data_IF_451485445010
#
_entry.id   IF_451485445010
#
_cell.length_a   1.000
_cell.length_b   1.000
_cell.length_c   1.000
_cell.angle_alpha   90.00
_cell.angle_beta   90.00
_cell.angle_gamma   90.00
#
_symmetry.space_group_name_H-M   'P 1'
#
loop_
_entity.id
_entity.type
_entity.pdbx_description
1 polymer ?
#
# COMPACT_ATOMS: atom_id res chain seq x y z
N UNK A 1 -54.79 9.74 20.60
CA UNK A 1 -54.02 9.42 21.93
C UNK A 1 -54.19 7.76 21.48
N UNK A 2 -52.81 7.44 22.14
CA UNK A 2 -52.45 6.21 22.68
C UNK A 2 -51.87 5.59 21.24
N UNK A 3 -50.27 4.91 21.09
CA UNK A 3 -49.55 4.18 22.28
C UNK A 3 -49.63 2.89 22.75
N UNK A 4 -49.17 1.97 22.36
CA UNK A 4 -47.60 1.38 22.32
C UNK A 4 -48.09 0.21 21.58
N UNK A 5 -46.81 -0.67 20.91
CA UNK A 5 -45.09 -0.96 20.91
C UNK A 5 -45.63 -2.69 21.53
N UNK A 6 -44.62 -3.55 20.33
CA UNK A 6 -43.98 -4.58 20.91
C UNK A 6 -44.28 -5.84 21.88
N UNK A 7 -44.53 -6.56 21.28
CA UNK A 7 -44.44 -7.99 21.29
C UNK A 7 -44.72 -9.13 20.07
N UNK A 8 -44.34 -9.97 19.86
CA UNK A 8 -44.68 -11.35 19.39
C UNK A 8 -44.64 -11.17 17.44
N UNK A 9 -43.54 -12.10 17.07
CA UNK A 9 -43.28 -13.32 16.65
C UNK A 9 -41.87 -13.22 16.09
N UNK A 10 -41.13 -14.22 16.50
CA UNK A 10 -41.55 -15.81 16.80
C UNK A 10 -40.14 -15.94 17.37
N UNK A 11 -39.77 -16.07 18.86
CA UNK A 11 -38.75 -16.80 19.22
C UNK A 11 -39.76 -18.70 19.41
N UNK A 12 -38.64 -19.83 18.95
CA UNK A 12 -38.80 -21.07 19.09
C UNK A 12 -38.09 -21.36 17.97
N UNK A 13 -37.37 -22.07 17.33
CA UNK A 13 -36.12 -23.15 18.26
C UNK A 13 -36.35 -24.60 17.15
N UNK A 14 -35.58 -24.61 17.06
CA UNK A 14 -35.32 -26.50 16.16
C UNK A 14 -34.82 -26.24 14.92
N UNK A 15 -34.02 -26.60 14.30
CA UNK A 15 -32.58 -27.05 14.74
C UNK A 15 -31.89 -27.46 13.48
N UNK A 16 -31.18 -27.25 12.97
CA UNK A 16 -30.68 -27.79 11.49
C UNK A 16 -29.00 -27.40 11.24
N UNK A 17 -27.82 -28.02 11.40
CA UNK A 17 -26.58 -27.10 11.36
C UNK A 17 -26.35 -26.22 9.69
N UNK A 18 -25.68 -25.30 9.88
CA UNK A 18 -25.15 -24.82 9.36
C UNK A 18 -23.80 -23.90 9.47
N UNK A 19 -22.48 -24.04 9.61
CA UNK A 19 -21.90 -23.62 10.19
C UNK A 19 -21.22 -22.02 9.39
N UNK A 20 -21.54 -21.37 9.81
CA UNK A 20 -21.30 -19.61 9.19
C UNK A 20 -20.27 -19.46 9.68
N UNK A 21 -18.83 -20.20 9.56
CA UNK A 21 -17.44 -19.70 9.87
C UNK A 21 -17.17 -17.76 9.99
N UNK A 22 -17.16 -17.55 10.96
CA UNK A 22 -17.46 -15.80 11.09
C UNK A 22 -16.44 -15.02 10.72
N UNK A 23 -17.21 -13.87 9.81
CA UNK A 23 -16.69 -12.53 9.64
C UNK A 23 -16.69 -12.05 10.88
N UNK A 24 -15.31 -11.98 10.69
CA UNK A 24 -14.76 -11.30 11.94
C UNK A 24 -14.30 -9.82 11.48
N UNK A 25 -15.40 -9.59 12.36
CA UNK A 25 -15.78 -7.96 12.69
C UNK A 25 -14.48 -7.19 13.25
N UNK A 26 -13.29 -6.68 12.69
CA UNK A 26 -12.79 -6.20 13.42
C UNK A 26 -13.66 -4.53 13.95
N UNK A 27 -13.99 -5.03 15.44
CA UNK A 27 -14.68 -4.02 16.13
C UNK A 27 -13.29 -2.98 15.78
N UNK A 28 -13.02 -1.68 15.48
CA UNK A 28 -12.27 -0.73 15.60
C UNK A 28 -12.83 0.59 16.69
N UNK A 29 -12.52 0.03 17.94
CA UNK A 29 -13.27 1.07 19.52
C UNK A 29 -11.83 1.49 19.63
N UNK A 30 -10.93 2.74 18.59
CA UNK A 30 -10.41 3.64 18.65
C UNK A 30 -11.63 5.10 18.80
N UNK A 31 -12.05 5.77 20.00
CA UNK A 31 -12.68 6.67 20.27
C UNK A 31 -11.69 8.07 19.64
N UNK A 32 -11.74 8.27 18.17
CA UNK A 32 -11.10 9.72 17.84
C UNK A 32 -12.72 10.23 16.57
N UNK A 33 -13.32 10.14 17.11
CA UNK A 33 -14.36 10.68 15.75
C UNK A 33 -14.63 11.83 15.67
N UNK A 34 -13.44 12.48 14.41
CA UNK A 34 -13.92 13.33 13.82
C UNK A 34 -13.41 12.76 12.40
N UNK A 35 -14.47 12.01 11.73
CA UNK A 35 -13.90 11.83 10.07
C UNK A 35 -13.55 13.18 9.16
N UNK A 36 -13.99 14.47 9.96
CA UNK A 36 -13.72 15.58 8.76
C UNK A 36 -12.18 16.02 8.80
N UNK A 37 -11.19 15.34 9.82
CA UNK A 37 -9.44 15.71 9.95
C UNK A 37 -8.88 14.77 9.28
N UNK A 38 -9.02 13.87 8.10
CA UNK A 38 -8.57 12.83 7.36
C UNK A 38 -8.65 12.52 6.21
N UNK A 39 -7.84 13.00 5.16
CA UNK A 39 -7.99 12.54 3.88
C UNK A 39 -7.21 10.95 3.57
N UNK A 40 -7.58 10.46 3.10
CA UNK A 40 -7.28 8.74 3.20
C UNK A 40 -6.38 8.81 1.51
N UNK A 41 -5.36 8.53 1.05
CA UNK A 41 -4.69 8.07 0.37
C UNK A 41 -4.50 6.59 -0.26
N UNK A 42 -4.78 6.59 -0.97
CA UNK A 42 -4.96 4.90 -1.64
C UNK A 42 -3.93 4.70 -2.49
N UNK A 43 -2.43 3.63 -2.60
CA UNK A 43 -1.81 3.49 -3.21
C UNK A 43 -2.12 2.10 -3.89
N UNK A 44 -2.24 1.92 -5.28
CA UNK A 44 -2.48 1.09 -5.96
C UNK A 44 -1.19 1.41 -7.88
N UNK A 45 -1.27 -0.11 -8.33
CA UNK A 45 -0.15 -0.46 -9.45
C UNK A 45 1.26 -0.26 -8.31
N UNK A 46 2.16 -1.02 -9.70
CA UNK A 46 3.49 -1.05 -9.23
C UNK A 46 4.33 -0.35 -8.31
N UNK A 47 3.85 0.34 -7.81
CA UNK A 47 4.59 1.95 -7.33
C UNK A 47 5.94 1.31 -5.86
N UNK A 48 6.65 2.01 -5.87
CA UNK A 48 7.60 1.77 -5.23
C UNK A 48 7.71 2.67 -3.52
N UNK A 49 7.45 1.88 -2.32
CA UNK A 49 7.28 2.32 -1.01
C UNK A 49 8.80 2.34 -0.28
N UNK A 50 9.37 4.03 0.06
CA UNK A 50 10.27 3.84 0.78
C UNK A 50 10.06 4.28 2.18
N UNK A 51 9.78 3.31 3.10
CA UNK A 51 9.46 3.22 4.43
C UNK A 51 10.64 3.03 5.41
N UNK A 52 11.87 3.13 4.77
CA UNK A 52 13.53 3.18 5.59
C UNK A 52 13.56 4.57 6.27
N UNK A 53 13.08 5.45 5.80
CA UNK A 53 13.46 7.14 6.77
C UNK A 53 12.16 7.20 7.17
N UNK A 54 12.69 8.07 8.63
CA UNK A 54 11.95 7.71 10.13
C UNK A 54 10.98 9.43 9.56
N UNK A 55 11.67 10.29 8.76
CA UNK A 55 11.30 11.61 8.97
C UNK A 55 9.92 11.79 7.64
N UNK A 56 10.00 10.77 6.65
CA UNK A 56 8.93 10.89 5.53
C UNK A 56 9.14 9.44 4.54
N UNK A 57 7.76 8.99 4.01
CA UNK A 57 7.49 8.07 3.25
C UNK A 57 7.62 8.95 1.85
N UNK A 58 8.34 7.95 0.65
CA UNK A 58 8.48 8.15 -0.14
C UNK A 58 7.57 7.07 -1.23
N UNK A 59 6.54 7.62 -2.33
CA UNK A 59 6.29 6.91 -3.36
C UNK A 59 6.73 7.26 -4.22
N UNK A 60 7.67 6.07 -5.06
CA UNK A 60 8.31 6.06 -6.26
C UNK A 60 7.46 5.78 -7.25
N UNK A 61 7.26 6.23 -8.82
CA UNK A 61 6.97 5.96 -9.52
C UNK A 61 8.15 5.34 -10.61
N UNK A 62 8.36 4.33 -10.70
CA UNK A 62 9.87 3.93 -12.06
C UNK A 62 9.51 3.88 -13.14
N UNK A 63 10.43 3.95 -13.89
CA UNK A 63 10.38 3.84 -15.41
C UNK A 63 10.29 3.18 -15.75
N UNK A 64 8.57 2.52 -16.43
CA UNK A 64 8.77 1.11 -16.86
C UNK A 64 8.05 1.49 -18.36
N UNK A 65 8.31 0.46 -19.22
CA UNK A 65 7.49 0.89 -20.59
C UNK A 65 5.72 0.75 -20.31
N UNK A 66 5.04 1.69 -20.71
CA UNK A 66 3.55 1.54 -21.58
C UNK A 66 2.91 1.89 -19.70
N UNK A 67 3.79 1.86 -18.45
CA UNK A 67 3.51 2.91 -17.50
C UNK A 67 3.21 4.08 -17.55
N UNK A 68 1.64 4.73 -16.86
CA UNK A 68 1.41 5.96 -15.79
C UNK A 68 0.95 6.17 -14.85
N UNK A 69 1.51 6.93 -14.18
CA UNK A 69 1.61 7.16 -12.58
C UNK A 69 0.34 8.77 -12.81
N UNK A 70 -0.99 8.06 -12.24
CA UNK A 70 -2.21 8.87 -12.05
C UNK A 70 -2.61 9.07 -10.89
N UNK A 71 -3.01 10.71 -10.81
CA UNK A 71 -3.65 10.83 -9.12
C UNK A 71 -4.96 10.96 -9.20
N UNK A 72 -6.21 10.21 -8.83
CA UNK A 72 -7.63 11.02 -8.93
C UNK A 72 -7.89 11.56 -7.65
N UNK A 73 -8.60 12.21 -7.70
CA UNK A 73 -8.52 13.60 -6.84
C UNK A 73 -10.38 13.13 -6.57
N UNK A 74 -10.64 13.17 -5.44
CA UNK A 74 -11.77 12.75 -5.09
C UNK A 74 -12.76 13.90 -3.77
N UNK A 75 -13.15 15.29 -4.39
CA UNK A 75 -13.38 16.45 -3.42
C UNK A 75 -14.76 15.40 -2.87
N UNK A 76 -14.94 16.22 -1.39
CA UNK A 76 -16.02 16.17 -0.54
C UNK A 76 -17.24 15.95 -1.35
N UNK A 77 -17.18 17.00 -2.38
CA UNK A 77 -18.24 17.34 -3.21
C UNK A 77 -18.97 15.94 -4.66
N UNK A 78 -17.72 15.36 -4.39
CA UNK A 78 -18.31 14.09 -5.26
C UNK A 78 -17.76 14.16 -6.84
N UNK A 79 -17.04 15.10 -7.04
CA UNK A 79 -16.82 14.97 -8.41
C UNK A 79 -15.01 14.77 -8.52
N UNK A 80 -14.93 13.24 -9.14
CA UNK A 80 -14.00 12.71 -9.08
C UNK A 80 -13.06 13.64 -10.39
N UNK A 81 -11.71 14.07 -10.12
CA UNK A 81 -10.62 14.31 -11.12
C UNK A 81 -9.38 13.32 -11.74
N UNK A 82 -9.00 13.16 -12.42
CA UNK A 82 -7.62 12.40 -12.82
C UNK A 82 -6.65 13.22 -12.92
N UNK A 83 -5.43 13.60 -12.52
CA UNK A 83 -4.38 14.04 -13.10
C UNK A 83 -3.16 13.02 -13.02
N UNK A 84 -2.26 13.37 -14.01
CA UNK A 84 -0.75 12.45 -14.37
C UNK A 84 0.09 12.89 -13.33
N UNK A 85 0.99 12.31 -12.35
CA UNK A 85 1.72 12.25 -11.46
C UNK A 85 3.16 12.52 -12.59
N UNK A 86 3.75 13.46 -12.45
CA UNK A 86 5.07 14.08 -12.77
C UNK A 86 5.57 14.72 -11.87
N UNK A 87 6.96 14.63 -11.90
CA UNK A 87 8.15 15.04 -11.47
C UNK A 87 7.61 14.90 -9.75
N UNK A 88 8.32 16.05 -8.81
CA UNK A 88 8.11 15.72 -7.18
C UNK A 88 7.08 16.34 -6.86
N UNK A 89 6.65 15.03 -6.11
CA UNK A 89 5.26 15.65 -5.01
C UNK A 89 5.61 15.60 -3.70
N UNK A 90 5.10 16.50 -2.98
CA UNK A 90 5.16 16.52 -1.78
C UNK A 90 3.59 16.85 -0.74
N UNK A 91 3.53 16.10 0.25
CA UNK A 91 2.34 16.78 1.40
C UNK A 91 3.09 17.24 2.31
N UNK A 92 2.61 18.57 2.42
CA UNK A 92 2.81 19.81 3.20
C UNK A 92 1.74 19.56 4.29
N UNK A 93 1.99 19.42 5.67
CA UNK A 93 1.41 18.99 6.90
C UNK A 93 1.29 20.85 7.79
N UNK A 94 0.66 21.19 7.67
CA UNK A 94 0.59 22.03 9.04
C UNK A 94 -0.56 21.62 10.22
N UNK A 95 -0.21 21.99 11.25
CA UNK A 95 -0.39 22.22 12.55
C UNK A 95 -0.97 20.83 13.45
N UNK A 96 -0.59 19.71 12.84
CA UNK A 96 -1.18 18.56 13.87
C UNK A 96 0.57 17.62 13.36
N UNK A 97 0.97 16.97 14.68
CA UNK A 97 2.14 16.35 14.92
C UNK A 97 1.46 14.93 15.36
N UNK A 98 1.25 14.28 14.53
CA UNK A 98 1.38 12.55 14.58
C UNK A 98 3.03 12.01 14.71
N UNK A 99 3.32 12.46 16.43
CA UNK A 99 4.67 11.82 16.53
C UNK A 99 5.22 10.04 16.09
N UNK A 100 4.24 9.53 15.82
CA UNK A 100 4.57 8.01 15.47
C UNK A 100 3.30 7.68 14.66
N UNK A 101 3.49 7.35 13.29
CA UNK A 101 2.19 7.00 12.68
C UNK A 101 2.11 5.44 12.73
N UNK A 102 0.88 4.61 12.51
CA UNK A 102 0.36 3.55 13.15
C UNK A 102 0.71 2.74 11.53
N UNK A 103 1.63 1.93 11.52
CA UNK A 103 1.82 1.28 10.54
C UNK A 103 1.90 -0.15 10.82
N UNK A 104 0.59 -0.57 9.90
CA UNK A 104 0.03 -1.84 9.69
C UNK A 104 -0.47 -2.59 8.81
N UNK A 105 1.30 -3.29 8.02
CA UNK A 105 0.84 -3.62 6.62
C UNK A 105 1.37 -5.00 7.08
N UNK A 106 0.14 -5.69 6.41
CA UNK A 106 0.52 -7.03 7.12
C UNK A 106 1.73 -7.86 6.03
N UNK A 107 2.11 -7.98 5.16
CA UNK A 107 2.92 -8.30 3.97
C UNK A 107 3.06 -7.58 2.53
N UNK A 108 4.22 -6.84 2.72
CA UNK A 108 4.88 -6.37 1.29
C UNK A 108 5.85 -6.42 0.74
N UNK A 109 6.21 -6.47 -0.30
CA UNK A 109 7.46 -6.98 -0.67
C UNK A 109 8.87 -6.45 -0.24
N UNK A 110 9.43 -6.82 0.17
CA UNK A 110 11.05 -6.46 0.87
C UNK A 110 12.17 -6.68 -0.19
N UNK A 111 12.85 -5.55 -0.39
CA UNK A 111 14.26 -5.70 -1.32
C UNK A 111 15.23 -6.20 0.06
N UNK A 112 15.03 -5.99 1.08
CA UNK A 112 15.85 -6.40 2.37
C UNK A 112 15.90 -8.26 1.90
N UNK A 113 14.53 -8.93 2.16
CA UNK A 113 14.17 -9.86 1.69
C UNK A 113 14.86 -10.92 0.70
N UNK A 114 15.30 -9.94 -0.66
CA UNK A 114 15.80 -10.47 -1.83
C UNK A 114 17.42 -10.66 -1.39
N UNK A 115 17.83 -9.46 -0.74
CA UNK A 115 19.38 -9.21 -1.18
C UNK A 115 19.97 -9.39 0.30
N UNK A 116 19.05 -9.30 1.43
CA UNK A 116 19.93 -9.09 2.86
C UNK A 116 20.00 -7.96 3.81
N UNK A 117 20.83 -7.77 3.99
CA UNK A 117 21.76 -6.26 4.88
C UNK A 117 22.37 -5.66 3.41
N UNK A 118 22.31 -4.23 4.14
CA UNK A 118 23.63 -3.30 3.40
C UNK A 118 22.87 -2.59 1.94
N UNK A 119 21.35 -3.28 1.54
CA UNK A 119 20.91 -2.34 0.38
C UNK A 119 20.45 -1.32 1.04
N UNK A 120 20.21 0.16 -0.03
CA UNK A 120 19.76 1.08 -0.02
C UNK A 120 18.55 1.66 -0.96
N UNK A 121 18.02 2.00 -0.29
CA UNK A 121 16.24 2.96 -1.23
C UNK A 121 17.30 3.87 -2.39
N UNK A 122 16.56 3.97 -3.47
CA UNK A 122 17.10 4.75 -4.28
C UNK A 122 15.48 5.32 -4.64
N UNK A 123 14.58 5.61 -4.46
CA UNK A 123 13.08 5.88 -4.55
C UNK A 123 13.02 7.36 -5.14
N UNK A 124 13.79 7.99 -4.18
CA UNK A 124 13.91 9.28 -5.08
C UNK A 124 14.76 9.56 -5.95
N UNK A 125 15.20 8.59 -7.01
CA UNK A 125 15.18 8.30 -8.35
C UNK A 125 14.37 8.20 -9.23
N UNK A 126 13.26 7.21 -8.48
CA UNK A 126 12.50 7.80 -9.96
C UNK A 126 11.75 8.74 -10.20
N UNK A 127 11.74 8.59 -11.41
CA UNK A 127 10.86 9.92 -12.76
C UNK A 127 9.66 10.84 -11.88
N UNK A 128 8.69 10.26 -11.01
CA UNK A 128 8.07 10.70 -10.08
C UNK A 128 8.00 10.12 -8.98
N UNK A 129 7.90 10.93 -7.77
CA UNK A 129 7.98 10.52 -6.85
C UNK A 129 6.86 11.50 -5.97
N UNK A 130 6.53 10.99 -4.86
CA UNK A 130 5.72 11.66 -3.88
C UNK A 130 6.32 11.73 -2.42
N UNK A 131 6.61 12.38 -2.08
CA UNK A 131 6.90 12.13 -0.75
C UNK A 131 6.27 12.89 0.45
N UNK A 132 5.67 12.73 1.66
CA UNK A 132 5.19 12.25 2.45
C UNK A 132 5.56 12.50 4.06
N UNK A 133 5.94 13.80 4.29
CA UNK A 133 6.42 13.36 5.87
C UNK A 133 5.36 12.68 6.67
N UNK A 134 6.30 12.22 7.77
CA UNK A 134 5.57 11.28 8.97
C UNK A 134 4.94 12.24 9.64
N UNK A 135 4.60 13.09 9.92
CA UNK A 135 3.91 14.05 10.77
C UNK A 135 2.53 14.15 10.10
N UNK A 136 2.68 14.31 8.95
CA UNK A 136 1.68 14.18 7.77
C UNK A 136 0.63 12.91 7.91
N UNK A 137 1.10 11.76 8.73
CA UNK A 137 0.81 10.50 9.21
C UNK A 137 0.00 9.96 9.73
N UNK A 138 -1.27 9.51 9.93
CA UNK A 138 -1.90 8.94 11.31
C UNK A 138 -1.31 7.62 10.98
N UNK A 139 -1.94 7.05 9.45
CA UNK A 139 -2.11 5.21 9.64
C UNK A 139 -1.44 5.10 8.48
N UNK A 140 -0.67 4.14 8.34
CA UNK A 140 -0.67 2.94 7.16
C UNK A 140 -1.31 1.81 7.33
N UNK A 141 -1.77 1.53 5.96
CA UNK A 141 -3.04 -0.13 6.63
C UNK A 141 -2.86 -0.91 5.17
N UNK A 142 -3.31 -2.00 4.56
CA UNK A 142 -3.74 -2.64 3.78
C UNK A 142 -5.49 -2.82 3.82
N UNK A 143 -5.36 -2.00 2.05
CA UNK A 143 -6.70 -2.38 1.71
C UNK A 143 -7.71 -3.78 1.07
N UNK A 144 -6.42 -4.23 0.43
CA UNK A 144 -6.65 -4.73 -0.28
C UNK A 144 -5.39 -6.37 -0.13
N UNK A 145 -5.35 -7.86 0.24
CA UNK A 145 -4.00 -8.30 0.28
C UNK A 145 -4.88 -9.53 -0.39
N UNK A 146 -3.37 -9.92 -2.21
CA UNK A 146 -3.57 -10.95 -2.86
C UNK A 146 -3.49 -12.30 -2.12
N UNK A 147 -4.07 -13.63 -3.15
CA UNK A 147 -3.80 -14.78 -2.29
C UNK A 147 -1.77 -15.05 -2.21
N UNK A 148 -1.25 -15.71 -1.63
CA UNK A 148 0.02 -16.19 -2.05
C UNK A 148 0.11 -17.03 -3.37
N UNK A 149 0.93 -16.69 -4.77
CA UNK A 149 1.03 -16.99 -5.94
C UNK A 149 2.37 -16.68 -6.35
N UNK A 150 3.61 -16.12 -5.42
CA UNK A 150 4.76 -16.13 -6.24
C UNK A 150 5.41 -16.51 -5.19
N UNK A 151 6.50 -16.95 -5.19
CA UNK A 151 8.42 -16.83 -5.14
C UNK A 151 9.09 -16.40 -5.92
N UNK A 152 10.24 -15.74 -5.72
CA UNK A 152 11.35 -15.02 -6.32
C UNK A 152 12.39 -16.23 -6.63
N UNK A 153 13.18 -16.12 -7.35
CA UNK A 153 14.62 -16.70 -7.78
C UNK A 153 15.54 -15.65 -8.01
N UNK A 154 16.46 -15.58 -8.11
CA UNK A 154 17.78 -14.99 -8.81
C UNK A 154 17.48 -15.31 -10.17
N UNK A 155 17.26 -14.51 -11.57
CA UNK A 155 17.55 -14.14 -12.22
C UNK A 155 18.73 -14.88 -13.06
N UNK A 156 19.95 -14.34 -12.67
CA UNK A 156 21.16 -15.38 -12.91
C UNK A 156 21.61 -16.62 -12.86
N UNK A 157 21.06 -17.44 -11.84
CA UNK A 157 21.11 -19.10 -11.90
C UNK A 157 20.01 -19.58 -11.57
N UNK A 158 18.39 -18.78 -11.35
CA UNK A 158 16.97 -19.61 -10.89
C UNK A 158 17.22 -20.24 -9.65
N UNK A 159 18.06 -20.17 -8.72
CA UNK A 159 17.77 -20.22 -7.35
C UNK A 159 16.38 -19.62 -6.23
N UNK A 160 15.66 -20.15 -6.16
CA UNK A 160 14.74 -19.65 -4.84
C UNK A 160 15.34 -18.68 -3.97
N UNK A 161 14.73 -17.91 -3.50
CA UNK A 161 15.13 -16.75 -2.47
C UNK A 161 14.66 -17.05 -1.58
N UNK A 162 15.22 -18.00 -0.61
CA UNK A 162 14.86 -18.69 0.72
C UNK A 162 14.44 -17.38 1.86
N UNK A 163 15.24 -16.13 1.32
CA UNK A 163 14.30 -15.11 2.71
C UNK A 163 12.87 -14.73 2.43
N UNK A 164 12.51 -14.66 1.13
CA UNK A 164 11.17 -14.45 0.74
C UNK A 164 10.48 -15.56 0.47
N UNK A 165 9.49 -16.49 1.61
CA UNK A 165 8.62 -17.28 1.44
C UNK A 165 7.39 -16.85 0.59
N UNK A 166 6.45 -17.48 -0.24
CA UNK A 166 5.17 -17.30 -0.52
C UNK A 166 4.20 -16.76 0.35
N UNK A 167 4.09 -15.68 0.23
CA UNK A 167 3.30 -14.44 0.97
C UNK A 167 2.43 -13.80 0.09
N UNK A 168 1.22 -13.37 0.81
CA UNK A 168 -0.05 -12.88 0.77
C UNK A 168 1.02 -11.01 0.04
N UNK A 169 0.03 -10.72 -0.67
CA UNK A 169 0.89 -9.01 -0.87
C UNK A 169 -0.32 -8.10 -1.01
N UNK A 170 0.01 -6.84 -0.18
CA UNK A 170 -1.10 -5.61 -0.37
C UNK A 170 -1.25 -5.35 -1.97
N UNK A 171 -2.41 -5.70 -2.07
CA UNK A 171 -3.02 -5.06 -3.48
C UNK A 171 -3.21 -3.59 -3.70
N UNK A 172 -3.76 -3.07 -2.42
CA UNK A 172 -3.67 -1.35 -2.02
C UNK A 172 -3.24 -1.64 -0.51
N UNK A 173 -2.68 -0.27 -0.61
CA UNK A 173 -2.06 0.68 0.77
C UNK A 173 -2.76 1.73 1.08
N UNK A 174 -3.11 1.65 2.47
CA UNK A 174 -4.42 3.12 2.48
C UNK A 174 -3.61 3.95 3.25
N UNK A 175 -3.28 5.38 3.05
CA UNK A 175 -2.46 6.40 4.04
C UNK A 175 -3.23 6.85 4.49
N UNK A 176 -3.84 6.82 5.70
CA UNK A 176 -4.89 7.96 6.39
C UNK A 176 -3.78 9.26 6.60
N UNK A 177 -4.07 10.46 5.80
CA UNK A 177 -3.17 11.52 5.84
C UNK A 177 -4.06 12.74 6.96
N UNK A 178 -3.41 13.67 7.75
CA UNK A 178 -3.95 14.92 8.27
C UNK A 178 -4.71 15.39 7.33
N UNK A 179 -5.66 16.00 7.30
CA UNK A 179 -6.51 16.95 6.38
C UNK A 179 -5.83 18.10 6.39
N UNK A 180 -5.40 18.64 7.41
CA UNK A 180 -4.38 20.25 7.78
C UNK A 180 -3.41 19.71 6.47
N UNK A 181 -3.41 20.32 5.39
CA UNK A 181 -2.10 19.93 4.66
C UNK A 181 -2.82 20.16 3.22
N UNK A 182 -1.68 20.46 2.57
CA UNK A 182 -1.81 20.52 0.59
C UNK A 182 -1.13 19.55 -0.09
N UNK A 183 -1.16 18.61 -0.73
CA UNK A 183 -0.28 17.90 -1.69
C UNK A 183 -0.19 18.82 -2.82
N UNK A 184 1.03 18.80 -2.61
CA UNK A 184 1.77 19.38 -3.75
C UNK A 184 2.07 18.60 -4.92
N UNK A 185 2.09 18.49 -6.71
CA UNK A 185 2.31 17.67 -7.44
C UNK A 185 3.23 18.93 -8.39
N UNK A 186 3.84 17.79 -9.39
CA UNK A 186 4.47 18.82 -10.83
C UNK A 186 5.31 19.45 -10.35
N UNK A 187 6.07 19.59 -9.27
CA UNK A 187 7.34 20.45 -8.84
C UNK A 187 6.52 21.49 -7.94
N UNK A 188 5.56 21.73 -7.85
CA UNK A 188 4.62 22.75 -6.90
C UNK A 188 3.56 23.07 -7.44
N UNK A 189 3.50 23.03 -9.29
CA UNK A 189 2.41 23.37 -10.27
C UNK A 189 0.83 23.58 -10.06
N UNK A 190 0.74 21.75 -9.55
CA UNK A 190 -0.21 21.56 -9.17
C UNK A 190 -0.69 21.53 -7.24
N UNK A 191 -1.48 22.30 -7.09
CA UNK A 191 -1.95 22.18 -5.57
C UNK A 191 -3.22 21.48 -4.98
N UNK A 192 -3.05 20.38 -4.26
CA UNK A 192 -4.62 20.08 -3.89
C UNK A 192 -4.56 19.75 -2.54
N UNK A 193 -5.67 20.85 -1.81
CA UNK A 193 -5.75 21.18 -0.71
C UNK A 193 -6.89 19.84 -0.30
N UNK A 194 -5.89 19.61 1.25
CA UNK A 194 -6.62 17.75 1.81
C UNK A 194 -7.71 17.94 2.64
N UNK A 195 -7.98 19.40 3.07
CA UNK A 195 -9.46 19.79 3.85
C UNK A 195 -10.63 19.80 2.80
N UNK A 196 -10.77 19.53 2.07
CA UNK A 196 -11.84 19.64 0.70
C UNK A 196 -11.67 18.09 -0.02
N UNK A 197 -10.93 17.50 0.24
CA UNK A 197 -10.32 16.37 -0.34
C UNK A 197 -10.89 15.01 0.52
N UNK A 198 -11.89 14.67 -0.05
CA UNK A 198 -11.95 13.17 0.64
C UNK A 198 -11.04 11.92 0.55
N UNK A 199 -11.03 11.26 -0.85
CA UNK A 199 -10.22 10.85 -0.74
C UNK A 199 -8.98 11.12 -1.93
N UNK A 200 -7.98 10.47 -1.70
CA UNK A 200 -6.62 10.27 -3.01
C UNK A 200 -6.53 8.99 -3.25
N UNK A 201 -6.39 8.48 -4.88
CA UNK A 201 -6.53 7.50 -5.82
C UNK A 201 -4.87 7.34 -6.45
N UNK A 202 -4.09 7.17 -6.04
CA UNK A 202 -2.96 7.10 -6.57
C UNK A 202 -3.01 6.01 -7.17
N UNK A 203 -2.52 5.43 -8.63
CA UNK A 203 -2.71 4.51 -9.72
C UNK A 203 -0.94 4.39 -10.11
N UNK A 204 -0.51 3.33 -10.32
CA UNK A 204 0.62 2.92 -11.50
C UNK A 204 0.51 2.00 -12.19
N UNK A 205 0.30 1.33 -13.25
CA UNK A 205 -0.58 0.31 -13.78
C UNK A 205 -0.28 0.70 -15.57
N UNK A 206 0.07 -0.29 -16.24
CA UNK A 206 -0.23 -0.35 -17.65
C UNK A 206 -1.20 -0.14 -18.24
N UNK A 207 -0.90 0.50 -19.44
CA UNK A 207 -2.18 1.77 -20.18
C UNK A 207 -2.67 0.49 -21.14
N UNK A 208 -1.93 -0.62 -21.49
CA UNK A 208 -2.57 -1.76 -22.11
C UNK A 208 -2.25 -3.13 -21.52
N UNK A 209 -2.80 -3.61 -21.22
CA UNK A 209 -3.26 -5.35 -20.73
C UNK A 209 -3.43 -6.35 -21.84
N UNK A 210 -2.56 -7.00 -22.32
CA UNK A 210 -3.04 -8.41 -23.27
C UNK A 210 -3.38 -9.37 -22.61
N UNK A 211 -3.85 -10.35 -23.51
CA UNK A 211 -4.36 -11.47 -22.87
C UNK A 211 -2.68 -12.50 -22.28
N UNK A 212 -2.73 -12.54 -20.95
CA UNK A 212 -1.43 -13.75 -20.33
C UNK A 212 -0.26 -12.95 -20.03
N UNK A 213 -1.13 -11.32 -20.28
CA UNK A 213 -0.02 -10.58 -19.32
C UNK A 213 -0.07 -10.53 -17.71
N UNK A 214 1.18 -10.20 -17.17
CA UNK A 214 1.32 -10.49 -15.72
C UNK A 214 2.16 -8.83 -15.56
N UNK A 215 1.64 -8.11 -15.00
CA UNK A 215 2.13 -6.22 -15.27
C UNK A 215 3.47 -6.72 -14.20
N UNK A 216 2.97 -7.39 -13.01
CA UNK A 216 3.92 -7.47 -11.45
C UNK A 216 5.04 -8.14 -12.49
N UNK A 217 4.95 -9.73 -13.07
CA UNK A 217 6.24 -10.72 -13.43
C UNK A 217 7.16 -9.84 -14.71
N UNK A 218 6.19 -8.82 -15.79
CA UNK A 218 6.99 -8.82 -16.72
C UNK A 218 7.58 -7.38 -16.25
N UNK A 219 7.24 -6.48 -15.20
CA UNK A 219 7.93 -5.27 -14.76
C UNK A 219 8.73 -5.17 -13.56
N UNK A 220 8.64 -6.43 -12.87
CA UNK A 220 9.81 -6.46 -11.77
C UNK A 220 11.28 -5.85 -11.91
N UNK A 221 11.61 -6.27 -13.41
CA UNK A 221 12.75 -5.76 -13.59
C UNK A 221 13.29 -4.39 -13.24
N UNK A 222 12.44 -3.51 -13.40
CA UNK A 222 12.59 -1.88 -13.35
C UNK A 222 12.74 -1.89 -12.31
N UNK A 223 11.99 -2.19 -11.02
CA UNK A 223 12.34 -1.49 -9.92
C UNK A 223 14.24 -1.71 -9.00
N UNK A 224 14.60 -2.66 -9.64
CA UNK A 224 16.22 -2.83 -9.24
C UNK A 224 16.91 -1.53 -9.93
N UNK A 225 16.95 -0.89 -10.17
CA UNK A 225 17.25 0.53 -11.10
C UNK A 225 17.41 1.17 -9.83
N UNK A 226 16.28 0.98 -9.07
CA UNK A 226 16.01 1.68 -7.71
C UNK A 226 16.58 1.34 -6.43
N UNK A 227 17.48 0.39 -6.33
CA UNK A 227 18.07 0.10 -5.58
C UNK A 227 19.98 0.01 -5.81
N UNK A 228 20.04 0.47 -4.29
CA UNK A 228 22.07 0.11 -4.20
C UNK A 228 21.81 -1.13 -3.59
N UNK A 229 23.03 -2.36 -4.31
CA UNK A 229 23.56 -2.99 -3.60
C UNK A 229 24.80 -3.52 -3.82
N UNK A 230 25.40 -3.80 -2.29
CA UNK A 230 26.77 -4.22 -2.41
C UNK A 230 26.76 -5.02 -4.08
N UNK A 231 28.21 -5.18 -4.09
CA UNK A 231 28.90 -5.87 -5.53
C UNK A 231 28.68 -7.12 -5.28
N UNK A 232 28.92 -8.07 -4.32
CA UNK A 232 28.34 -9.54 -4.39
C UNK A 232 27.08 -9.71 -3.99
N UNK A 233 25.89 -8.88 -3.87
CA UNK A 233 24.83 -9.12 -4.52
C UNK A 233 23.78 -8.61 -5.34
N UNK A 234 24.90 -8.49 -7.02
CA UNK A 234 24.87 -8.12 -7.75
C UNK A 234 23.59 -8.94 -8.82
N UNK A 235 22.91 -9.52 -8.60
CA UNK A 235 22.06 -10.00 -9.25
C UNK A 235 20.29 -9.37 -8.94
N UNK A 236 19.81 -9.58 -9.89
CA UNK A 236 18.51 -9.24 -10.08
C UNK A 236 17.60 -10.29 -9.92
N UNK A 237 16.32 -10.47 -9.15
CA UNK A 237 15.37 -11.39 -8.47
C UNK A 237 13.99 -11.13 -9.33
N UNK A 238 13.61 -12.21 -9.95
CA UNK A 238 12.16 -12.38 -10.47
C UNK A 238 11.55 -13.23 -9.63
N UNK A 239 9.99 -12.72 -9.73
CA UNK A 239 8.74 -13.30 -9.61
C UNK A 239 8.22 -14.92 -10.35
N UNK A 240 8.43 -15.96 -9.60
CA UNK A 240 8.10 -17.03 -10.34
C UNK A 240 6.88 -17.63 -9.85
N UNK A 241 5.53 -17.80 -10.61
CA UNK A 241 4.30 -18.24 -10.24
C UNK A 241 4.45 -19.49 -9.55
N UNK A 242 3.67 -19.70 -8.33
CA UNK A 242 3.12 -20.95 -7.99
C UNK A 242 2.16 -21.64 -8.62
N UNK A 243 2.21 -22.91 -9.25
CA UNK A 243 0.94 -23.61 -10.06
C UNK A 243 -0.23 -23.43 -9.52
N UNK A 244 -1.58 -22.78 -10.32
CA UNK A 244 -2.79 -23.23 -10.02
C UNK A 244 -3.58 -22.25 -10.11
N UNK A 245 -3.12 -20.91 -10.27
CA UNK A 245 -4.18 -19.92 -10.47
C UNK A 245 -4.21 -18.71 -11.46
N UNK A 246 -5.32 -18.14 -11.80
CA UNK A 246 -5.32 -16.82 -12.62
C UNK A 246 -5.58 -15.42 -12.09
N UNK A 247 -6.06 -15.66 -10.65
CA UNK A 247 -5.98 -14.62 -10.21
C UNK A 247 -5.48 -13.19 -10.25
N UNK A 248 -5.78 -11.87 -9.75
CA UNK A 248 -5.31 -10.75 -9.77
C UNK A 248 -4.29 -10.70 -9.66
N UNK A 249 -3.07 -9.88 -10.30
CA UNK A 249 -1.74 -10.30 -9.80
C UNK A 249 -2.14 -8.53 -8.52
N UNK A 250 -0.92 -8.95 -7.83
CA UNK A 250 -0.82 -7.56 -6.63
C UNK A 250 -0.29 -6.55 -7.48
N UNK A 251 -1.22 -5.33 -6.77
CA UNK A 251 -0.88 -3.84 -7.00
C UNK A 251 -0.32 -3.56 -6.78
N UNK A 252 0.58 -3.41 -5.61
CA UNK A 252 1.36 -2.67 -5.63
C UNK A 252 2.53 -3.17 -5.35
N UNK A 253 3.89 -2.43 -5.72
CA UNK A 253 4.98 -2.58 -5.52
C UNK A 253 5.96 -2.90 -4.61
N UNK A 254 7.39 -2.96 -4.23
CA UNK A 254 8.34 -3.49 -3.63
C UNK A 254 8.63 -2.35 -2.55
N UNK A 255 8.77 -2.45 -1.03
CA UNK A 255 9.53 -1.41 -0.41
C UNK A 255 10.23 -1.81 0.45
N UNK A 256 11.01 -0.88 0.78
CA UNK A 256 11.79 -0.66 1.65
C UNK A 256 12.14 -0.80 3.22
N UNK A 257 12.67 -1.01 4.30
CA UNK A 257 12.44 -1.10 5.10
C UNK A 257 13.63 -1.41 6.36
N UNK A 258 14.47 -0.60 6.59
CA UNK A 258 15.32 -1.20 7.36
C UNK A 258 15.18 -0.55 8.64
N UNK A 259 15.12 -1.89 10.01
CA UNK A 259 15.26 -1.42 11.24
C UNK A 259 16.31 -2.19 11.92
N UNK A 260 17.20 -1.44 12.46
CA UNK A 260 18.19 -1.69 13.04
C UNK A 260 18.06 -1.67 14.74
N UNK A 261 16.78 -2.09 15.19
CA UNK A 261 16.72 -1.89 16.28
C UNK A 261 15.11 -2.41 16.88
N UNK A 262 15.09 -3.73 17.59
CA UNK A 262 13.71 -4.03 18.33
C UNK A 262 12.49 -4.34 17.91
N UNK A 263 12.10 -5.33 18.19
CA UNK A 263 10.87 -5.78 17.58
C UNK A 263 9.89 -6.52 19.24
N UNK A 264 9.16 -5.70 19.62
CA UNK A 264 8.26 -6.41 20.96
C UNK A 264 7.10 -7.26 20.20
N UNK A 265 7.42 -8.36 20.09
CA UNK A 265 6.17 -9.43 20.03
C UNK A 265 4.89 -9.37 21.06
N UNK A 266 4.20 -9.21 20.58
CA UNK A 266 2.55 -9.40 21.25
C UNK A 266 2.04 -11.04 20.27
N UNK A 267 2.04 -12.01 21.52
CA UNK A 267 0.78 -13.27 20.54
C UNK A 267 -0.45 -12.58 21.35
N UNK A 268 -0.97 -12.74 19.68
CA UNK A 268 -2.68 -12.33 20.02
C UNK A 268 -3.03 -13.63 19.54
N UNK A 269 -3.33 -14.74 20.39
CA UNK A 269 -4.08 -15.70 20.33
C UNK A 269 -6.15 -15.09 19.74
N UNK A 270 -6.36 -15.45 18.63
CA UNK A 270 -8.10 -15.54 18.53
C UNK A 270 -8.29 -16.55 18.15
N UNK A 271 -9.71 -17.11 18.52
CA UNK A 271 -10.05 -18.37 18.65
C UNK A 271 -10.02 -18.61 16.71
#
# INVERSE_FOLDING_TARGET
>A
MNQMNRRDFLSVLGGGAVSVTGVSAFASTSSDKSPADVTSLYVKGLVLLDLGNPHLIRLGFPKAPGHKATLSVVPQNGSRRTIAIKGNGLVEAQGIVFPEPKIFVPELVRMKEFYGEGVKSRVDKCPSVISIPSNAIRSISTSEVSKARYTFVRADNGEEVTGFRPRQVAETIKIDLSSAGVLKLDDGKVNIPLDTTRELRAEYAPERTESGFDPYTDHCGHYFSYIERPAALDFDVVPRRISGSTSPTPRVGHHFMMTDSYAVCYIAAVP
#
